data_IF_188641897123
#
_entry.id   IF_188641897123
#
_cell.length_a   1.000
_cell.length_b   1.000
_cell.length_c   1.000
_cell.angle_alpha   90.00
_cell.angle_beta   90.00
_cell.angle_gamma   90.00
#
_symmetry.space_group_name_H-M   'P 1'
#
loop_
_entity.id
_entity.type
_entity.pdbx_description
1 polymer ?
#
# COMPACT_ATOMS: atom_id res chain seq x y z
N UNK A 1 31.25 5.08 25.86
CA UNK A 1 31.10 3.72 24.97
C UNK A 1 30.18 2.85 26.01
N UNK A 2 29.41 2.74 26.46
CA UNK A 2 28.75 1.93 26.95
C UNK A 2 27.99 0.69 26.29
N UNK A 3 28.60 -0.26 26.20
CA UNK A 3 28.53 -1.58 25.66
C UNK A 3 27.95 -2.11 26.89
N UNK A 4 26.81 -2.28 27.42
CA UNK A 4 25.90 -2.81 27.86
C UNK A 4 25.31 -3.81 27.36
N UNK A 5 25.37 -4.44 26.54
CA UNK A 5 25.13 -5.92 26.02
C UNK A 5 23.63 -6.45 27.15
N UNK A 6 22.63 -6.07 27.40
CA UNK A 6 21.95 -6.97 28.36
C UNK A 6 21.70 -7.86 27.93
N UNK A 7 22.69 -9.37 28.24
CA UNK A 7 22.82 -10.29 28.18
C UNK A 7 21.18 -11.18 28.48
N UNK A 8 20.17 -10.93 27.31
CA UNK A 8 18.67 -11.87 28.27
C UNK A 8 18.88 -13.34 28.18
N UNK A 9 19.05 -13.42 29.49
CA UNK A 9 19.29 -14.80 30.28
C UNK A 9 17.51 -15.39 29.97
N UNK A 10 17.91 -16.42 29.62
CA UNK A 10 17.15 -17.25 29.06
C UNK A 10 15.76 -18.28 30.93
N UNK A 11 14.64 -17.49 31.11
CA UNK A 11 14.52 -18.52 32.66
C UNK A 11 14.39 -20.07 31.74
N UNK A 12 14.70 -21.04 32.30
CA UNK A 12 14.50 -22.50 32.44
C UNK A 12 13.84 -23.99 32.98
N UNK A 13 13.29 -23.01 33.80
CA UNK A 13 12.69 -23.63 35.09
C UNK A 13 11.40 -24.44 34.78
N UNK A 14 10.87 -24.02 33.64
CA UNK A 14 9.67 -25.19 33.18
C UNK A 14 10.43 -25.56 31.90
N UNK A 15 11.78 -25.86 31.44
CA UNK A 15 11.76 -27.13 30.61
C UNK A 15 11.84 -28.16 30.64
N UNK A 16 10.97 -28.98 31.58
CA UNK A 16 10.55 -30.64 31.62
C UNK A 16 9.25 -30.27 31.71
N UNK A 17 8.71 -29.21 31.71
CA UNK A 17 6.97 -29.41 31.18
C UNK A 17 6.32 -30.14 29.82
N UNK A 18 5.92 -30.86 30.26
CA UNK A 18 5.05 -31.56 28.86
C UNK A 18 3.97 -30.53 28.43
N UNK A 19 4.20 -29.66 27.47
CA UNK A 19 2.83 -30.02 27.29
C UNK A 19 2.11 -30.18 25.45
N UNK A 20 0.80 -29.77 25.28
CA UNK A 20 0.49 -30.46 24.07
C UNK A 20 0.01 -29.04 22.67
N UNK A 21 0.02 -29.73 22.18
CA UNK A 21 0.32 -28.80 20.60
C UNK A 21 -1.51 -29.44 19.88
N UNK A 22 -2.02 -28.37 19.99
CA UNK A 22 -3.05 -28.44 18.83
C UNK A 22 -3.49 -27.74 17.89
N UNK A 23 -3.71 -28.57 16.77
CA UNK A 23 -4.38 -27.43 15.35
C UNK A 23 -5.82 -27.32 15.30
N UNK A 24 -6.11 -25.69 15.11
CA UNK A 24 -7.52 -25.61 16.03
C UNK A 24 -7.66 -25.16 14.32
N UNK A 25 -9.22 -25.35 14.33
CA UNK A 25 -10.16 -24.84 13.16
C UNK A 25 -10.30 -23.48 13.58
N UNK A 26 -10.16 -22.58 12.40
CA UNK A 26 -10.36 -20.84 12.31
C UNK A 26 -11.42 -20.77 13.37
N UNK A 27 -12.78 -21.11 12.95
CA UNK A 27 -13.67 -21.02 13.42
C UNK A 27 -13.88 -21.26 15.37
N UNK A 28 -13.32 -22.50 15.60
CA UNK A 28 -13.13 -22.47 17.22
C UNK A 28 -12.40 -21.43 17.70
N UNK A 29 -10.91 -21.09 17.24
CA UNK A 29 -10.29 -20.11 17.82
C UNK A 29 -10.83 -18.50 17.88
N UNK A 30 -11.70 -18.47 16.46
CA UNK A 30 -12.34 -17.08 16.95
C UNK A 30 -13.51 -17.26 17.72
N UNK A 31 -14.19 -17.78 18.06
CA UNK A 31 -15.15 -17.85 19.01
C UNK A 31 -14.54 -18.05 20.25
N UNK A 32 -13.42 -18.70 20.76
CA UNK A 32 -12.66 -18.36 21.80
C UNK A 32 -12.40 -16.97 22.21
N UNK A 33 -11.89 -16.28 21.19
CA UNK A 33 -11.38 -15.27 21.08
C UNK A 33 -12.42 -14.14 21.22
N UNK A 34 -13.59 -14.36 20.88
CA UNK A 34 -14.78 -13.55 21.06
C UNK A 34 -15.67 -13.50 22.69
N UNK A 35 -14.78 -14.41 23.55
CA UNK A 35 -15.50 -14.77 24.52
C UNK A 35 -14.11 -14.53 25.41
N UNK A 36 -14.71 -12.77 25.90
CA UNK A 36 -13.88 -11.86 27.24
C UNK A 36 -12.89 -12.59 27.99
N UNK A 37 -11.94 -12.10 28.20
CA UNK A 37 -10.57 -12.67 29.08
C UNK A 37 -11.18 -12.40 30.76
N UNK A 38 -12.11 -11.73 31.12
CA UNK A 38 -12.69 -10.98 32.01
C UNK A 38 -13.14 -12.28 32.81
N UNK A 39 -12.90 -13.30 32.90
CA UNK A 39 -13.63 -14.61 33.42
C UNK A 39 -13.41 -15.84 33.32
N UNK A 40 -12.34 -15.62 33.86
CA UNK A 40 -10.79 -16.70 33.91
C UNK A 40 -11.91 -18.13 34.41
N UNK A 41 -12.86 -18.22 34.77
CA UNK A 41 -13.42 -19.60 35.22
C UNK A 41 -14.27 -19.92 34.22
N UNK A 42 -14.71 -19.53 33.10
CA UNK A 42 -15.42 -20.08 31.86
C UNK A 42 -14.86 -21.00 30.88
N UNK A 43 -15.18 -22.11 31.58
CA UNK A 43 -15.02 -23.43 30.35
C UNK A 43 -15.45 -23.32 29.16
N UNK A 44 -14.34 -23.20 28.12
CA UNK A 44 -14.66 -23.04 26.72
C UNK A 44 -14.91 -24.43 25.81
N UNK A 45 -14.32 -25.69 26.43
CA UNK A 45 -14.49 -26.88 25.85
C UNK A 45 -14.02 -28.45 26.87
N UNK A 46 -14.87 -29.03 26.42
CA UNK A 46 -14.94 -30.59 27.54
C UNK A 46 -14.12 -31.04 26.37
N UNK A 47 -12.17 -31.74 27.05
CA UNK A 47 -11.30 -32.73 26.27
C UNK A 47 -11.94 -34.25 26.76
N UNK A 48 -12.42 -35.28 25.70
CA UNK A 48 -12.55 -36.29 26.54
C UNK A 48 -11.83 -37.56 26.13
N UNK A 49 -11.21 -38.65 26.34
CA UNK A 49 -10.60 -39.48 26.42
C UNK A 49 -11.20 -40.96 26.81
N UNK A 50 -11.45 -41.62 25.36
CA UNK A 50 -12.39 -42.81 25.58
C UNK A 50 -11.25 -43.63 24.87
N UNK A 51 -11.17 -44.65 25.90
CA UNK A 51 -10.09 -45.84 25.82
C UNK A 51 -11.30 -47.37 26.08
N UNK A 52 -11.39 -47.91 24.79
CA UNK A 52 -12.07 -49.44 24.88
C UNK A 52 -11.00 -50.23 25.17
N UNK A 53 -11.21 -50.99 26.76
CA UNK A 53 -9.93 -51.87 26.93
C UNK A 53 -9.71 -53.00 26.34
N UNK A 54 -11.32 -53.36 26.04
CA UNK A 54 -11.30 -55.18 25.13
C UNK A 54 -10.26 -54.63 23.37
N UNK A 55 -9.83 -54.07 22.82
CA UNK A 55 -9.06 -53.27 21.97
C UNK A 55 -7.90 -53.28 22.07
N UNK A 56 -7.21 -54.26 21.57
CA UNK A 56 -5.61 -54.37 21.55
C UNK A 56 -5.09 -52.93 20.79
N UNK A 57 -4.53 -52.00 21.47
CA UNK A 57 -3.55 -51.05 21.03
C UNK A 57 -3.21 -50.63 19.89
N UNK A 58 -3.51 -51.41 19.18
CA UNK A 58 -2.85 -51.39 17.25
C UNK A 58 -3.01 -50.20 16.77
N UNK A 59 -2.42 -49.84 15.71
CA UNK A 59 -2.18 -48.40 15.14
C UNK A 59 -3.86 -47.70 14.77
N UNK A 60 -4.87 -48.54 14.61
CA UNK A 60 -5.98 -48.29 13.97
C UNK A 60 -7.18 -48.44 15.65
N UNK A 61 -6.65 -48.31 16.95
CA UNK A 61 -7.43 -48.31 18.07
C UNK A 61 -7.23 -47.68 18.78
N UNK A 62 -6.23 -46.59 18.64
CA UNK A 62 -5.52 -45.73 19.44
C UNK A 62 -6.69 -45.10 20.20
N UNK A 63 -6.29 -44.71 21.72
CA UNK A 63 -7.39 -43.89 22.50
C UNK A 63 -8.13 -42.60 21.67
N UNK A 64 -9.35 -42.85 21.54
CA UNK A 64 -9.81 -41.21 20.53
C UNK A 64 -10.73 -40.63 21.43
N UNK A 65 -9.76 -39.25 21.40
CA UNK A 65 -9.82 -37.80 22.04
C UNK A 65 -10.64 -37.30 21.06
N UNK A 66 -11.78 -36.73 21.21
CA UNK A 66 -12.95 -36.00 20.85
C UNK A 66 -12.70 -34.60 22.21
N UNK A 67 -13.49 -33.43 21.41
CA UNK A 67 -13.99 -32.41 22.37
C UNK A 67 -14.88 -31.32 21.64
N UNK A 68 -16.03 -31.46 23.27
CA UNK A 68 -16.91 -30.83 22.75
C UNK A 68 -16.51 -29.32 23.30
N UNK A 69 -17.73 -28.43 22.49
CA UNK A 69 -17.18 -27.27 22.86
C UNK A 69 -18.38 -26.40 23.52
N UNK A 70 -18.04 -25.77 24.48
CA UNK A 70 -19.03 -25.38 25.61
C UNK A 70 -19.08 -24.27 24.85
N UNK A 71 -20.71 -23.78 24.09
CA UNK A 71 -21.11 -22.00 23.95
C UNK A 71 -22.02 -22.60 22.83
N UNK A 72 -23.16 -21.98 23.37
CA UNK A 72 -24.55 -21.94 22.48
C UNK A 72 -24.51 -21.04 21.73
N UNK A 73 -23.29 -20.93 20.30
CA UNK A 73 -23.59 -20.06 19.40
C UNK A 73 -24.58 -20.30 18.45
N UNK A 74 -25.67 -19.21 17.96
CA UNK A 74 -26.47 -19.77 16.94
C UNK A 74 -26.20 -19.69 15.09
N UNK A 75 -24.76 -20.13 15.58
CA UNK A 75 -24.42 -20.58 13.96
C UNK A 75 -23.86 -21.69 14.13
N UNK A 76 -24.43 -22.31 12.65
CA UNK A 76 -24.36 -24.08 12.30
C UNK A 76 -23.04 -24.73 12.38
N UNK A 77 -22.47 -23.94 13.09
CA UNK A 77 -20.58 -25.06 13.34
C UNK A 77 -21.17 -26.34 14.14
N UNK A 78 -19.78 -27.20 13.71
CA UNK A 78 -19.97 -28.39 14.42
C UNK A 78 -19.96 -28.26 15.87
N UNK A 79 -20.29 -29.16 16.88
CA UNK A 79 -20.08 -28.89 18.08
C UNK A 79 -19.23 -29.80 18.91
N UNK A 80 -18.87 -31.08 18.11
CA UNK A 80 -18.04 -31.77 18.47
C UNK A 80 -16.87 -32.01 17.60
N UNK A 81 -15.81 -32.11 17.93
CA UNK A 81 -14.53 -32.77 17.33
C UNK A 81 -13.53 -33.29 17.19
N UNK A 82 -13.42 -34.61 16.07
CA UNK A 82 -12.54 -35.49 17.09
C UNK A 82 -10.83 -34.78 16.98
N UNK A 83 -9.79 -35.12 17.75
CA UNK A 83 -8.72 -34.92 17.74
C UNK A 83 -7.50 -36.23 17.75
N UNK A 84 -6.82 -35.97 16.27
CA UNK A 84 -6.08 -37.24 15.57
C UNK A 84 -4.66 -36.80 15.74
N UNK A 85 -4.37 -37.23 17.26
CA UNK A 85 -2.77 -37.86 17.45
C UNK A 85 -1.47 -38.32 16.51
N UNK A 86 -0.66 -36.92 16.59
CA UNK A 86 -0.02 -37.41 15.08
C UNK A 86 1.33 -38.13 15.88
N UNK A 87 1.62 -39.28 15.19
CA UNK A 87 2.56 -39.82 15.67
C UNK A 87 4.05 -39.48 15.35
N UNK A 88 4.44 -38.92 14.29
CA UNK A 88 5.52 -38.48 13.71
C UNK A 88 5.07 -36.91 13.35
N UNK A 89 6.23 -36.24 14.96
CA UNK A 89 6.56 -34.63 14.71
C UNK A 89 7.72 -34.39 15.11
N UNK A 90 8.82 -33.28 14.65
CA UNK A 90 9.86 -33.11 15.04
C UNK A 90 9.50 -32.14 16.34
N UNK A 91 10.62 -32.71 17.10
CA UNK A 91 10.54 -32.26 18.92
C UNK A 91 10.75 -30.52 18.54
N UNK A 92 9.34 -30.23 19.75
CA UNK A 92 9.36 -28.72 19.60
C UNK A 92 9.52 -27.75 21.30
N UNK A 93 9.62 -27.05 21.33
CA UNK A 93 9.86 -26.18 22.68
C UNK A 93 8.92 -24.95 22.34
N UNK A 94 7.89 -25.08 23.52
CA UNK A 94 7.52 -23.60 23.38
C UNK A 94 8.05 -22.57 24.62
N UNK A 95 8.58 -21.16 24.02
CA UNK A 95 8.98 -20.17 24.61
C UNK A 95 7.96 -19.04 24.88
N UNK A 96 7.39 -18.31 26.12
CA UNK A 96 7.08 -16.87 26.39
C UNK A 96 8.08 -15.69 26.27
N UNK A 97 7.57 -15.20 25.41
CA UNK A 97 8.14 -13.43 26.47
C UNK A 97 7.06 -12.58 26.80
N UNK A 98 7.86 -11.81 27.74
CA UNK A 98 6.98 -11.20 28.60
C UNK A 98 7.36 -9.78 27.85
N UNK A 99 6.35 -8.73 27.66
CA UNK A 99 6.16 -7.69 27.62
C UNK A 99 7.64 -6.33 27.92
N UNK A 100 8.38 -6.94 29.27
CA UNK A 100 9.44 -6.56 29.11
C UNK A 100 10.63 -7.32 28.42
N UNK A 101 10.66 -7.91 27.46
CA UNK A 101 11.44 -8.73 26.66
C UNK A 101 12.12 -9.98 27.37
N UNK A 102 11.67 -10.46 28.73
CA UNK A 102 12.20 -11.45 29.23
C UNK A 102 11.47 -12.63 28.70
N UNK A 103 12.67 -13.46 28.31
CA UNK A 103 12.31 -14.68 27.62
C UNK A 103 12.30 -16.14 28.11
N UNK A 104 11.61 -17.08 28.38
CA UNK A 104 11.49 -18.49 29.38
C UNK A 104 11.00 -19.12 28.38
N UNK A 105 11.28 -20.61 29.04
CA UNK A 105 11.26 -21.66 28.10
C UNK A 105 9.94 -22.10 28.79
N UNK A 106 8.60 -22.49 28.01
CA UNK A 106 7.73 -22.94 29.01
C UNK A 106 7.20 -24.74 29.02
N UNK A 107 8.15 -25.21 28.28
CA UNK A 107 8.32 -26.71 27.86
C UNK A 107 8.24 -27.37 26.46
N UNK A 108 7.84 -29.02 26.45
CA UNK A 108 8.28 -29.64 25.18
C UNK A 108 7.21 -30.13 24.88
N UNK A 109 6.87 -30.23 23.43
CA UNK A 109 5.76 -30.81 23.17
C UNK A 109 5.75 -32.02 23.09
N UNK A 110 4.57 -32.71 23.63
CA UNK A 110 4.60 -34.42 23.54
C UNK A 110 3.79 -34.62 22.78
N UNK A 111 2.82 -34.13 22.95
CA UNK A 111 1.48 -34.60 22.17
C UNK A 111 1.23 -33.74 21.31
N UNK A 112 1.38 -33.87 19.72
CA UNK A 112 0.46 -32.60 18.75
C UNK A 112 -0.89 -33.82 18.29
N UNK A 113 -1.94 -32.70 18.24
CA UNK A 113 -3.32 -33.24 17.88
C UNK A 113 -3.60 -32.48 16.73
N UNK A 114 -4.63 -32.63 15.47
CA UNK A 114 -4.79 -32.13 14.74
C UNK A 114 -6.41 -32.10 14.60
N UNK A 115 -7.22 -30.84 15.07
CA UNK A 115 -9.16 -31.19 15.55
C UNK A 115 -9.44 -31.19 13.87
N UNK A 116 -10.27 -31.88 14.13
CA UNK A 116 -11.53 -32.19 13.00
C UNK A 116 -12.93 -32.36 13.28
N UNK A 117 -13.78 -31.31 12.36
CA UNK A 117 -14.94 -32.07 12.72
C UNK A 117 -15.88 -33.47 13.07
N UNK A 118 -16.22 -33.20 13.98
CA UNK A 118 -16.46 -34.84 14.70
C UNK A 118 -17.72 -35.31 13.45
N UNK A 119 -17.75 -37.07 13.34
CA UNK A 119 -18.63 -37.30 12.25
C UNK A 119 -20.31 -37.17 12.47
N UNK A 120 -20.55 -37.12 13.45
CA UNK A 120 -22.34 -36.83 13.78
C UNK A 120 -22.72 -35.38 13.52
N UNK A 121 -21.65 -34.42 13.04
CA UNK A 121 -22.27 -32.94 12.63
C UNK A 121 -21.41 -32.66 11.19
N UNK A 122 -20.95 -33.68 10.74
CA UNK A 122 -20.13 -33.71 9.23
C UNK A 122 -21.35 -32.79 7.68
N UNK A 123 -22.78 -33.04 8.55
CA UNK A 123 -23.13 -32.29 7.28
C UNK A 123 -23.66 -30.58 7.47
N UNK A 124 -23.43 -30.38 8.74
CA UNK A 124 -23.46 -28.85 9.30
C UNK A 124 -21.93 -28.00 8.57
N UNK A 125 -21.03 -29.56 8.43
CA UNK A 125 -19.48 -28.49 8.15
C UNK A 125 -19.65 -28.45 6.54
N UNK A 126 -20.25 -29.65 5.84
CA UNK A 126 -20.20 -29.29 4.91
C UNK A 126 -21.14 -28.12 4.52
N UNK A 127 -22.17 -27.43 4.82
CA UNK A 127 -23.03 -26.09 4.41
C UNK A 127 -22.44 -25.20 4.86
N UNK A 128 -20.98 -25.30 5.95
CA UNK A 128 -20.69 -24.12 6.12
C UNK A 128 -19.34 -24.28 5.22
N UNK A 129 -18.78 -25.03 4.51
CA UNK A 129 -17.84 -24.72 3.82
C UNK A 129 -18.39 -24.57 2.40
N UNK A 130 -19.74 -24.76 1.64
CA UNK A 130 -20.35 -24.30 0.65
C UNK A 130 -20.66 -22.74 1.26
N UNK A 131 -20.73 -22.00 1.80
CA UNK A 131 -21.31 -20.91 2.28
C UNK A 131 -20.09 -20.23 1.98
N UNK A 132 -18.75 -20.60 2.87
CA UNK A 132 -17.28 -20.22 2.50
C UNK A 132 -17.07 -19.99 1.11
N UNK A 133 -17.50 -21.56 0.44
CA UNK A 133 -17.16 -20.87 -1.27
C UNK A 133 -17.60 -20.05 -2.12
N UNK A 134 -18.97 -20.12 -1.39
CA UNK A 134 -20.09 -19.23 -2.28
C UNK A 134 -19.28 -17.58 -1.89
N UNK A 135 -19.48 -17.38 -0.58
CA UNK A 135 -18.55 -16.33 0.04
C UNK A 135 -17.68 -15.57 -0.97
N UNK A 136 -16.49 -16.62 -1.15
CA UNK A 136 -15.08 -16.01 -1.84
C UNK A 136 -15.59 -16.29 -3.51
N UNK A 137 -16.19 -17.05 -3.61
CA UNK A 137 -16.88 -17.09 -5.61
C UNK A 137 -17.82 -15.69 -5.94
N UNK A 138 -18.20 -15.14 -4.71
CA UNK A 138 -18.37 -13.27 -5.18
C UNK A 138 -17.47 -12.99 -4.94
N UNK A 139 -17.22 -12.52 -6.69
CA UNK A 139 -16.44 -11.44 -6.78
C UNK A 139 -16.71 -9.81 -6.11
N UNK A 140 -15.88 -9.49 -5.26
CA UNK A 140 -16.03 -7.90 -4.73
C UNK A 140 -16.02 -7.45 -5.41
N UNK A 141 -14.96 -7.60 -6.79
CA UNK A 141 -14.77 -6.10 -8.16
C UNK A 141 -16.09 -6.70 -8.92
N UNK A 142 -17.03 -5.58 -9.24
CA UNK A 142 -17.51 -5.95 -10.36
C UNK A 142 -17.32 -4.96 -11.57
N UNK A 143 -16.87 -5.40 -12.98
CA UNK A 143 -16.66 -4.87 -14.18
C UNK A 143 -18.13 -4.12 -14.83
N UNK A 144 -17.93 -2.79 -14.16
CA UNK A 144 -18.58 -2.07 -15.03
C UNK A 144 -18.29 -1.82 -16.55
N UNK A 145 -18.86 -1.94 -17.54
CA UNK A 145 -18.71 -1.63 -19.00
C UNK A 145 -19.53 -0.50 -18.86
N UNK A 146 -18.36 0.30 -19.63
CA UNK A 146 -18.72 1.53 -20.31
C UNK A 146 -19.56 1.70 -21.21
N UNK A 147 -20.63 2.22 -21.42
CA UNK A 147 -21.85 2.23 -22.18
C UNK A 147 -21.76 3.37 -23.45
N UNK A 148 -20.40 4.10 -22.93
CA UNK A 148 -20.29 4.79 -24.06
C UNK A 148 -18.97 4.71 -24.80
N UNK A 149 -18.89 3.44 -25.42
CA UNK A 149 -17.52 3.29 -26.37
C UNK A 149 -17.48 4.24 -27.35
N UNK A 150 -17.42 5.60 -27.40
CA UNK A 150 -16.73 6.50 -28.30
C UNK A 150 -15.74 6.44 -28.17
N UNK A 151 -15.37 5.87 -29.19
CA UNK A 151 -13.51 5.80 -29.16
C UNK A 151 -12.83 7.13 -29.13
N UNK A 152 -13.08 7.93 -28.93
CA UNK A 152 -12.34 9.39 -28.52
C UNK A 152 -12.34 8.99 -26.85
N UNK A 153 -13.15 8.26 -25.79
CA UNK A 153 -12.39 8.15 -24.25
C UNK A 153 -11.81 6.63 -24.25
N UNK A 154 -11.36 6.27 -24.68
CA UNK A 154 -10.63 5.14 -25.08
C UNK A 154 -9.29 4.95 -25.83
N UNK A 155 -8.80 5.75 -26.31
CA UNK A 155 -7.42 6.12 -26.61
C UNK A 155 -6.49 7.28 -25.93
N UNK A 156 -5.33 6.46 -25.66
CA UNK A 156 -4.44 7.13 -24.94
C UNK A 156 -4.56 8.42 -25.35
N UNK A 157 -4.61 9.66 -24.81
CA UNK A 157 -4.28 10.97 -25.04
C UNK A 157 -2.67 11.39 -25.36
N UNK A 158 -2.50 11.56 -26.34
CA UNK A 158 -1.09 12.37 -27.04
C UNK A 158 -0.50 12.95 -26.02
N UNK A 159 0.74 12.61 -25.46
CA UNK A 159 1.30 13.44 -24.72
C UNK A 159 1.40 13.12 -23.26
N UNK A 160 0.60 12.28 -22.59
CA UNK A 160 0.54 12.17 -21.36
C UNK A 160 0.86 10.92 -20.44
N UNK A 161 2.45 10.55 -21.26
CA UNK A 161 3.35 9.69 -21.00
C UNK A 161 4.00 10.69 -19.57
N UNK A 162 3.85 10.69 -17.90
CA UNK A 162 4.29 11.12 -17.01
C UNK A 162 4.26 11.90 -15.68
N UNK A 163 2.53 11.56 -15.62
CA UNK A 163 2.04 12.95 -14.54
C UNK A 163 1.18 11.85 -13.66
N UNK A 164 1.61 10.87 -12.93
CA UNK A 164 0.75 10.58 -11.80
C UNK A 164 1.54 9.96 -10.56
N UNK A 165 2.43 11.40 -9.92
CA UNK A 165 3.01 10.56 -8.74
C UNK A 165 1.63 11.43 -7.58
N UNK A 166 1.06 10.30 -6.82
CA UNK A 166 0.37 10.96 -6.07
C UNK A 166 0.75 11.72 -4.73
N UNK A 167 0.85 13.07 -4.54
CA UNK A 167 0.79 13.18 -2.91
C UNK A 167 0.62 15.14 -2.99
N UNK A 168 -0.05 15.20 -2.44
CA UNK A 168 0.35 16.35 -0.91
C UNK A 168 -0.76 17.80 -1.62
N UNK A 169 -1.58 18.05 -1.46
CA UNK A 169 -2.33 19.19 -0.33
C UNK A 169 -2.43 20.84 -1.73
N UNK A 170 -3.70 21.12 -1.50
CA UNK A 170 -3.79 22.91 -1.38
C UNK A 170 -4.69 23.16 -2.64
N UNK A 171 -5.69 23.62 -2.98
CA UNK A 171 -6.18 24.63 -3.45
C UNK A 171 -5.85 25.65 -4.18
N UNK A 172 -5.77 26.23 -5.28
CA UNK A 172 -5.73 27.24 -5.94
C UNK A 172 -6.43 26.97 -7.37
N UNK A 173 -7.58 27.26 -7.84
CA UNK A 173 -8.39 27.28 -8.94
C UNK A 173 -7.56 27.71 -10.26
N UNK A 174 -7.54 26.57 -11.19
CA UNK A 174 -6.85 26.79 -12.59
C UNK A 174 -7.75 26.51 -13.31
N UNK A 175 -7.92 27.47 -14.06
CA UNK A 175 -8.91 27.13 -15.46
C UNK A 175 -8.55 26.33 -16.02
N UNK A 176 -8.80 25.28 -16.40
CA UNK A 176 -8.72 24.52 -17.54
C UNK A 176 -8.20 25.11 -18.89
N UNK A 177 -7.41 25.15 -19.10
CA UNK A 177 -5.97 26.11 -20.62
C UNK A 177 -6.83 24.75 -21.67
N UNK A 178 -7.46 24.50 -22.18
CA UNK A 178 -7.56 23.57 -23.46
C UNK A 178 -6.38 23.53 -24.21
N UNK A 179 -6.28 22.52 -24.46
CA UNK A 179 -4.53 22.06 -25.36
C UNK A 179 -4.84 23.36 -26.53
N UNK A 180 -4.55 23.99 -26.98
CA UNK A 180 -4.48 25.06 -27.91
C UNK A 180 -3.03 24.43 -28.84
N UNK A 181 -3.07 23.11 -29.70
CA UNK A 181 -2.60 22.62 -31.04
C UNK A 181 -2.78 24.25 -32.08
N UNK A 182 -2.50 25.61 -31.27
CA UNK A 182 -2.35 26.72 -31.99
C UNK A 182 -0.62 26.37 -32.88
N UNK A 183 -1.18 25.83 -34.40
CA UNK A 183 0.10 26.50 -35.48
C UNK A 183 0.39 28.24 -34.72
N UNK A 184 1.05 28.20 -34.14
CA UNK A 184 1.92 29.25 -33.56
C UNK A 184 2.53 30.31 -35.06
N UNK A 185 1.49 30.79 -35.41
CA UNK A 185 1.86 31.86 -36.82
C UNK A 185 3.39 32.41 -35.88
N UNK A 186 4.41 32.65 -37.03
CA UNK A 186 5.53 33.50 -36.26
C UNK A 186 4.93 34.92 -36.68
N UNK A 187 5.16 35.80 -35.50
CA UNK A 187 4.88 37.13 -35.97
C UNK A 187 6.18 37.72 -36.78
N UNK A 188 5.71 38.39 -37.36
CA UNK A 188 6.73 39.49 -38.46
C UNK A 188 8.02 40.18 -37.27
N UNK A 189 9.08 39.98 -38.02
CA UNK A 189 10.69 40.26 -37.63
C UNK A 189 10.10 41.64 -36.97
N UNK A 190 9.65 42.55 -37.89
CA UNK A 190 9.72 44.03 -37.23
C UNK A 190 8.78 44.53 -35.80
N UNK A 191 7.59 43.76 -35.84
CA UNK A 191 6.70 43.63 -34.49
C UNK A 191 7.33 43.11 -33.31
N UNK A 192 7.64 42.21 -33.84
CA UNK A 192 8.56 41.46 -32.15
C UNK A 192 9.67 41.98 -32.19
N UNK A 193 10.70 43.05 -32.57
CA UNK A 193 11.88 44.01 -32.56
C UNK A 193 11.02 44.55 -31.04
N UNK A 194 9.97 45.24 -31.84
CA UNK A 194 9.13 46.58 -31.00
C UNK A 194 8.80 46.30 -29.63
N UNK A 195 7.82 44.67 -29.75
CA UNK A 195 7.41 44.05 -28.19
C UNK A 195 8.78 43.29 -27.38
N UNK A 196 9.85 43.38 -28.09
CA UNK A 196 10.85 43.14 -27.07
C UNK A 196 11.46 44.31 -26.39
N UNK A 197 11.75 45.52 -26.89
CA UNK A 197 12.11 46.60 -26.52
C UNK A 197 11.12 47.06 -25.49
N UNK A 198 9.84 46.79 -25.87
CA UNK A 198 8.65 47.24 -24.60
C UNK A 198 8.96 46.50 -23.25
N UNK A 199 9.27 44.85 -23.98
CA UNK A 199 9.33 44.34 -22.14
C UNK A 199 10.65 44.82 -21.54
N UNK A 200 12.11 44.98 -22.30
CA UNK A 200 12.67 45.52 -21.85
C UNK A 200 13.28 46.77 -20.75
N UNK A 201 11.70 47.85 -21.45
CA UNK A 201 11.31 49.15 -20.28
C UNK A 201 11.52 48.53 -19.44
N UNK A 202 10.83 47.23 -18.91
CA UNK A 202 9.86 47.00 -17.63
C UNK A 202 10.85 46.28 -16.74
N UNK A 203 12.07 45.73 -17.27
CA UNK A 203 13.13 45.33 -17.06
C UNK A 203 14.50 45.16 -17.34
N UNK A 204 15.50 45.45 -16.85
CA UNK A 204 16.75 45.48 -17.73
C UNK A 204 16.98 44.17 -18.15
N UNK A 205 16.59 42.52 -17.42
CA UNK A 205 17.48 41.57 -17.51
C UNK A 205 16.22 40.82 -17.97
N UNK A 206 16.12 39.77 -18.56
CA UNK A 206 14.92 38.55 -18.89
C UNK A 206 15.58 37.72 -19.36
N UNK A 207 14.88 36.11 -18.99
CA UNK A 207 15.39 35.52 -19.16
C UNK A 207 14.90 34.36 -20.21
N UNK A 208 15.56 33.15 -20.22
CA UNK A 208 14.82 33.03 -22.21
C UNK A 208 13.45 32.44 -21.89
N UNK A 209 13.35 31.84 -20.55
CA UNK A 209 11.75 31.01 -20.51
C UNK A 209 10.89 32.30 -20.25
N UNK A 210 11.19 33.78 -19.45
CA UNK A 210 10.12 34.26 -19.55
C UNK A 210 9.63 34.95 -20.84
N UNK A 211 10.98 35.48 -21.95
CA UNK A 211 10.69 35.59 -22.97
C UNK A 211 9.34 35.33 -23.67
N UNK A 212 9.70 33.23 -23.59
CA UNK A 212 9.04 32.65 -24.76
C UNK A 212 7.57 32.52 -24.36
N UNK A 213 7.40 32.99 -22.84
CA UNK A 213 6.18 32.81 -22.24
C UNK A 213 5.40 34.16 -22.69
N UNK A 214 5.73 35.07 -22.20
CA UNK A 214 5.45 36.53 -22.62
C UNK A 214 5.18 37.02 -24.16
N UNK A 215 6.08 36.42 -24.86
CA UNK A 215 5.85 36.64 -26.40
C UNK A 215 4.94 35.70 -27.26
N UNK A 216 4.41 34.53 -26.46
CA UNK A 216 4.23 33.42 -27.11
C UNK A 216 4.87 32.82 -28.21
N UNK A 217 5.68 32.82 -28.46
CA UNK A 217 6.84 32.72 -29.78
C UNK A 217 7.74 31.31 -29.44
N UNK A 218 7.72 30.45 -30.59
CA UNK A 218 8.66 29.29 -30.53
C UNK A 218 10.15 29.64 -30.27
N UNK A 219 11.06 29.13 -29.39
CA UNK A 219 12.38 29.59 -28.25
C UNK A 219 12.81 29.89 -29.33
N UNK A 220 12.78 28.94 -31.10
CA UNK A 220 14.41 29.32 -31.58
C UNK A 220 13.81 30.54 -32.45
N UNK A 221 12.99 31.30 -33.12
CA UNK A 221 12.76 32.32 -33.08
C UNK A 221 13.15 33.36 -32.47
N UNK A 222 12.72 33.33 -31.21
CA UNK A 222 12.91 34.28 -30.14
C UNK A 222 14.46 34.42 -29.70
N UNK A 223 15.21 32.94 -29.89
CA UNK A 223 16.43 33.32 -29.84
C UNK A 223 17.16 33.86 -31.05
N UNK A 224 16.52 33.70 -32.10
CA UNK A 224 17.00 34.47 -33.49
C UNK A 224 17.37 35.86 -33.54
N UNK A 225 16.11 36.05 -32.80
CA UNK A 225 16.10 38.03 -32.60
C UNK A 225 16.34 38.11 -31.35
N UNK A 226 16.58 37.33 -30.26
CA UNK A 226 17.97 37.71 -29.37
C UNK A 226 19.21 37.74 -29.40
N UNK A 227 19.60 36.70 -30.41
CA UNK A 227 21.03 37.00 -30.99
C UNK A 227 21.23 38.52 -31.84
N UNK A 228 20.31 39.25 -32.28
CA UNK A 228 20.44 40.33 -32.95
C UNK A 228 20.46 41.81 -31.86
N UNK A 229 19.53 41.30 -30.98
CA UNK A 229 19.35 42.55 -30.45
C UNK A 229 19.99 42.74 -29.15
N UNK A 230 19.78 41.14 -28.30
CA UNK A 230 20.39 41.51 -27.17
C UNK A 230 22.07 40.49 -26.84
N UNK A 231 22.42 40.71 -25.33
CA UNK A 231 23.78 40.27 -25.05
C UNK A 231 23.14 39.03 -23.88
N UNK A 232 23.60 38.00 -23.69
CA UNK A 232 23.80 36.82 -23.05
C UNK A 232 24.52 37.14 -21.57
N UNK A 233 24.21 37.01 -20.86
CA UNK A 233 24.86 37.53 -19.09
C UNK A 233 25.35 35.87 -18.92
N UNK A 234 26.46 35.78 -19.07
CA UNK A 234 27.16 34.13 -18.72
C UNK A 234 27.49 34.68 -17.15
N UNK A 235 27.76 35.38 -16.49
CA UNK A 235 28.48 35.42 -14.64
C UNK A 235 27.67 36.32 -14.67
N UNK A 236 27.72 36.64 -13.13
CA UNK A 236 27.59 36.87 -12.15
C UNK A 236 26.11 37.17 -11.73
N UNK A 237 25.59 37.77 -10.99
CA UNK A 237 24.40 37.92 -10.30
C UNK A 237 23.00 37.66 -11.49
N UNK A 238 23.38 38.31 -12.31
CA UNK A 238 22.20 38.12 -13.72
C UNK A 238 22.84 36.93 -14.85
N UNK A 239 23.58 36.05 -14.37
CA UNK A 239 23.73 34.96 -14.80
C UNK A 239 22.40 34.39 -15.60
N UNK A 240 22.31 33.55 -16.82
CA UNK A 240 21.05 33.42 -17.38
C UNK A 240 20.22 34.09 -18.03
N UNK A 241 20.43 35.67 -17.95
CA UNK A 241 19.32 36.61 -18.60
C UNK A 241 20.28 37.05 -19.48
N UNK A 242 19.53 37.93 -20.55
CA UNK A 242 19.50 38.73 -21.62
C UNK A 242 19.25 39.87 -21.21
N UNK A 243 19.72 40.96 -22.02
CA UNK A 243 20.07 42.29 -22.10
C UNK A 243 20.26 42.93 -22.84
N UNK A 244 19.77 44.15 -23.36
CA UNK A 244 19.42 44.79 -24.78
C UNK A 244 20.98 45.62 -25.01
N UNK A 245 21.69 44.82 -26.48
CA UNK A 245 22.83 46.22 -26.61
C UNK A 245 22.92 47.07 -25.99
N UNK A 246 23.99 47.75 -25.43
CA UNK A 246 23.78 49.29 -24.67
C UNK A 246 23.79 50.14 -26.38
N UNK A 247 23.62 49.87 -27.59
CA UNK A 247 23.28 50.60 -28.81
C UNK A 247 22.27 50.69 -28.94
N UNK A 248 21.17 50.00 -28.62
CA UNK A 248 19.70 49.86 -28.53
C UNK A 248 19.27 50.85 -27.20
N UNK A 249 19.95 50.48 -26.23
CA UNK A 249 19.24 51.50 -24.98
C UNK A 249 19.30 52.98 -25.08
N UNK A 250 19.61 53.58 -25.92
CA UNK A 250 19.52 55.11 -25.57
C UNK A 250 18.31 55.51 -27.52
N UNK A 251 17.49 54.74 -28.08
CA UNK A 251 16.71 55.17 -28.78
C UNK A 251 15.20 55.58 -28.31
N UNK A 252 15.34 56.80 -27.58
CA UNK A 252 14.01 56.89 -26.84
C UNK A 252 14.05 58.31 -26.78
N UNK A 253 14.36 58.74 -27.83
CA UNK A 253 14.13 60.34 -27.28
C UNK A 253 14.62 61.06 -29.17
N UNK A 254 14.07 61.48 -29.32
CA UNK A 254 13.94 62.25 -30.75
C UNK A 254 13.37 61.65 -32.23
N UNK A 255 12.41 62.12 -32.60
CA UNK A 255 12.23 62.05 -33.86
C UNK A 255 9.96 62.22 -34.72
N UNK A 256 9.55 63.79 -33.60
CA UNK A 256 8.80 63.97 -34.09
C UNK A 256 8.69 65.40 -34.47
N UNK A 257 8.84 65.61 -35.98
CA UNK A 257 8.03 67.02 -36.12
C UNK A 257 7.36 66.21 -37.41
N UNK A 258 5.79 67.20 -37.42
CA UNK A 258 5.09 67.58 -38.61
C UNK A 258 4.95 66.67 -40.05
#
# INVERSE_FOLDING_TARGET
MDDQCSKAELETGRADRSVWLMKCPTMVSRSWQSHAPSDSTRHLAKVVLSVDPLRPNDDNSSPQFTMELVGNEPGNGPKCYSLDMSKDFIPMCVFSETSQGRVAMEGKVLHKFDMKPHNENIGDYGKLCRERTNKYMVKTRQIQVIDNDRGVHMRPMPGMVGLLTSGSKDKKKTVPVKGSDLKRSRRDRGEMEEIMFKLFERQPNWTLRQLIQETDQPEQFVKDILKDLCIYNNKGSNQGTYELKPEYKRSGEEGNPE
#
